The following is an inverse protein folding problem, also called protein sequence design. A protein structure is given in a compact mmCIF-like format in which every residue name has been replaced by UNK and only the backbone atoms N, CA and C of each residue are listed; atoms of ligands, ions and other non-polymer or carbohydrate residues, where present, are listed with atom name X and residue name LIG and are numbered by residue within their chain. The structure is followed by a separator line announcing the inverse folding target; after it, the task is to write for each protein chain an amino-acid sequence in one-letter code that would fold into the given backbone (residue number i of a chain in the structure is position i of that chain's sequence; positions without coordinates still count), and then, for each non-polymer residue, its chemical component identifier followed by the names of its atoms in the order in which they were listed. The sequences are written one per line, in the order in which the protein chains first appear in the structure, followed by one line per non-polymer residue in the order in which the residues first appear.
data_IF_937920337734
#
_entry.id   IF_937920337734
#
_cell.length_a   1.000
_cell.length_b   1.000
_cell.length_c   1.000
_cell.angle_alpha   90.00
_cell.angle_beta   90.00
_cell.angle_gamma   90.00
#
_symmetry.space_group_name_H-M   'P 1'
#
loop_
_entity.id
_entity.type
_entity.pdbx_description
1 polymer ?
#
# COMPACT_ATOMS: atom_id res chain seq x y z
N UNK A 1 -0.45 2.74 -9.08
CA UNK A 1 -1.90 3.55 -10.02
C UNK A 1 -2.20 5.14 -9.62
N UNK A 2 -1.99 5.50 -8.34
CA UNK A 2 -2.42 6.74 -7.29
C UNK A 2 -0.71 7.60 -7.49
N UNK A 3 -0.24 7.30 -7.83
CA UNK A 3 1.37 8.08 -8.12
C UNK A 3 0.83 9.30 -8.46
N UNK A 4 1.37 10.84 -7.55
CA UNK A 4 1.28 11.55 -8.28
C UNK A 4 -0.19 12.49 -8.34
N UNK A 5 -1.27 11.42 -7.55
CA UNK A 5 -2.68 12.04 -7.55
C UNK A 5 -2.86 13.21 -6.18
N UNK A 6 -3.71 13.73 -6.62
CA UNK A 6 -4.21 14.51 -5.24
C UNK A 6 -5.20 13.60 -4.88
N UNK A 7 -5.37 14.08 -3.13
CA UNK A 7 -6.23 13.37 -2.03
C UNK A 7 -7.54 12.73 -2.80
N UNK A 8 -8.45 14.09 -3.40
CA UNK A 8 -10.05 13.63 -4.08
C UNK A 8 -9.59 12.61 -5.14
N UNK A 9 -8.22 12.77 -5.86
CA UNK A 9 -8.31 11.64 -7.12
C UNK A 9 -7.87 10.45 -6.62
N UNK A 10 -7.13 10.32 -5.83
CA UNK A 10 -6.62 8.62 -5.04
C UNK A 10 -8.27 8.41 -4.45
N UNK A 11 -8.93 9.07 -3.84
CA UNK A 11 -10.39 8.54 -3.41
C UNK A 11 -11.27 7.88 -4.66
N UNK A 12 -11.69 9.13 -5.33
CA UNK A 12 -12.31 8.46 -6.48
C UNK A 12 -11.53 7.31 -7.03
N UNK A 13 -10.44 7.38 -7.72
CA UNK A 13 -9.58 5.78 -8.17
C UNK A 13 -10.22 4.90 -6.71
N UNK A 14 -9.69 4.69 -5.86
CA UNK A 14 -10.07 3.47 -4.69
C UNK A 14 -11.28 3.22 -4.60
N UNK A 15 -12.21 4.20 -4.41
CA UNK A 15 -14.16 3.62 -4.88
C UNK A 15 -14.21 3.17 -6.08
N UNK A 16 -13.53 3.77 -7.47
CA UNK A 16 -13.48 3.26 -8.31
C UNK A 16 -13.32 1.35 -8.48
N UNK A 17 -12.19 1.12 -8.10
CA UNK A 17 -11.31 -0.25 -7.71
C UNK A 17 -12.05 -0.94 -6.85
N UNK A 18 -12.84 -0.40 -5.90
CA UNK A 18 -13.35 -1.00 -4.79
C UNK A 18 -14.82 -1.92 -5.69
N UNK A 19 -15.71 -0.79 -7.05
CA UNK A 19 -16.70 -1.15 -6.90
C UNK A 19 -16.61 -2.27 -8.36
N UNK A 20 -15.39 -2.20 -9.28
CA UNK A 20 -14.98 -3.22 -10.10
C UNK A 20 -14.40 -4.32 -9.69
N UNK A 21 -14.19 -4.12 -8.33
CA UNK A 21 -13.74 -5.60 -7.21
C UNK A 21 -14.55 -6.65 -7.27
N UNK A 22 -15.99 -6.32 -7.00
CA UNK A 22 -17.16 -7.14 -6.72
C UNK A 22 -17.09 -7.95 -7.93
N UNK A 23 -17.03 -9.03 -7.05
CA UNK A 23 -17.13 -10.64 -7.78
C UNK A 23 -16.08 -11.11 -8.65
N UNK A 24 -14.78 -10.41 -8.41
CA UNK A 24 -13.71 -10.42 -9.44
C UNK A 24 -12.42 -10.39 -8.42
N UNK A 25 -11.62 -11.28 -8.82
CA UNK A 25 -9.99 -10.80 -8.56
C UNK A 25 -9.27 -9.57 -9.16
N UNK A 26 -8.71 -9.01 -8.39
CA UNK A 26 -7.77 -7.91 -9.00
C UNK A 26 -6.22 -7.99 -8.23
N UNK A 27 -5.31 -7.91 -9.05
CA UNK A 27 -4.08 -7.70 -8.66
C UNK A 27 -3.57 -6.03 -9.36
N UNK A 28 -3.13 -5.76 -8.55
CA UNK A 28 -2.92 -4.16 -8.43
C UNK A 28 -0.87 -4.33 -7.87
N UNK A 29 -0.09 -3.06 -8.15
CA UNK A 29 0.86 -2.73 -8.09
C UNK A 29 0.59 -0.94 -7.25
N UNK A 30 0.89 -1.07 -5.92
CA UNK A 30 0.69 0.26 -5.32
C UNK A 30 1.51 0.41 -4.36
N UNK A 31 1.95 1.72 -4.50
CA UNK A 31 3.33 2.08 -3.20
C UNK A 31 2.56 2.58 -2.25
N UNK A 32 1.30 3.34 -2.16
CA UNK A 32 0.30 4.13 -1.26
C UNK A 32 -0.44 3.19 -0.81
N UNK A 33 0.15 3.29 0.99
CA UNK A 33 -0.49 2.38 2.01
C UNK A 33 -1.71 2.68 2.38
N UNK A 34 -2.39 3.86 2.13
CA UNK A 34 -3.59 4.31 2.60
C UNK A 34 -4.45 3.33 1.44
N UNK A 35 -4.11 3.24 0.43
CA UNK A 35 -5.05 2.83 -0.70
C UNK A 35 -4.59 1.19 -0.38
N UNK A 36 -3.50 0.72 -0.18
CA UNK A 36 -3.70 -0.81 0.04
C UNK A 36 -4.65 -1.52 1.26
N UNK A 37 -4.75 -0.49 1.91
CA UNK A 37 -4.95 -0.77 3.53
C UNK A 37 -6.26 -0.82 3.00
N UNK A 38 -6.91 -0.30 2.45
CA UNK A 38 -8.66 0.42 2.21
C UNK A 38 -9.05 -1.01 1.40
N UNK A 39 -8.49 -1.24 0.45
CA UNK A 39 -9.02 -1.88 -0.75
C UNK A 39 -8.45 -3.48 -0.80
N UNK A 40 -7.19 -3.42 -0.38
CA UNK A 40 -6.39 -5.12 -0.49
C UNK A 40 -6.66 -5.74 0.38
N UNK A 41 -7.62 -7.00 0.39
CA UNK A 41 -7.35 -8.47 1.35
C UNK A 41 -6.54 -8.92 1.51
N UNK A 42 -4.89 -9.04 0.23
CA UNK A 42 -3.88 -9.80 0.60
C UNK A 42 -2.85 -8.76 0.07
N UNK A 43 -1.78 -8.80 0.58
CA UNK A 43 -0.53 -7.78 0.04
C UNK A 43 0.47 -8.38 0.01
N UNK A 44 1.58 -8.10 -1.25
CA UNK A 44 2.86 -9.22 -1.25
C UNK A 44 3.86 -8.05 -1.45
N UNK A 45 4.79 -8.05 -0.20
CA UNK A 45 5.80 -6.69 0.03
C UNK A 45 6.82 -7.59 -0.62
N UNK A 46 7.02 -6.56 -1.84
CA UNK A 46 8.70 -6.39 -2.98
C UNK A 46 9.90 -5.80 -2.30
N UNK A 47 10.88 -6.47 -2.22
CA UNK A 47 11.90 -5.34 -2.15
C UNK A 47 13.47 -5.92 -3.40
N UNK A 48 13.88 -5.06 -4.10
CA UNK A 48 14.95 -5.77 -4.97
C UNK A 48 14.28 -7.38 -5.07
N UNK A 49 13.53 -7.21 -5.86
CA UNK A 49 12.76 -8.45 -6.79
C UNK A 49 12.77 -9.68 -6.18
N UNK A 50 12.45 -9.45 -4.52
CA UNK A 50 12.01 -10.62 -3.51
C UNK A 50 10.93 -10.28 -3.21
N UNK A 51 9.91 -11.36 -2.65
CA UNK A 51 9.17 -11.33 -1.70
C UNK A 51 9.63 -10.97 0.36
N UNK A 52 9.11 -9.93 0.64
CA UNK A 52 9.88 -9.34 1.87
C UNK A 52 8.31 -9.97 2.97
N UNK A 53 7.70 -9.76 2.74
CA UNK A 53 6.45 -10.29 3.48
C UNK A 53 5.20 -10.58 2.58
N UNK A 54 4.03 -11.22 3.45
CA UNK A 54 2.91 -11.65 2.33
C UNK A 54 1.85 -11.81 3.51
N UNK A 55 0.83 -11.37 3.42
CA UNK A 55 -0.11 -11.54 4.57
C UNK A 55 -1.40 -10.58 4.23
N UNK A 56 -1.93 -10.29 5.33
CA UNK A 56 -3.06 -9.03 5.45
C UNK A 56 -2.63 -7.70 5.78
N UNK A 57 -2.95 -6.72 5.26
CA UNK A 57 -2.41 -5.10 5.97
C UNK A 57 -2.04 -5.43 7.45
N UNK A 58 -2.93 -5.93 8.28
CA UNK A 58 -2.48 -5.68 9.61
C UNK A 58 -1.15 -6.64 10.19
N UNK A 59 -1.05 -7.82 9.64
CA UNK A 59 0.25 -8.27 9.46
C UNK A 59 1.20 -7.95 8.98
N UNK A 60 1.47 -7.62 7.40
CA UNK A 60 2.65 -6.86 6.67
C UNK A 60 2.88 -5.33 7.53
N UNK A 61 1.64 -4.55 7.64
CA UNK A 61 2.05 -3.15 8.48
C UNK A 61 2.73 -3.00 10.04
N UNK A 62 2.82 -4.17 10.12
CA UNK A 62 3.72 -4.60 11.49
C UNK A 62 5.08 -5.48 11.48
N UNK A 63 4.95 -5.35 10.17
CA UNK A 63 6.40 -6.82 10.36
C UNK A 63 7.59 -5.89 10.08
N UNK A 64 8.64 -5.91 11.09
CA UNK A 64 9.61 -5.12 11.41
C UNK A 64 10.46 -5.14 9.85
N UNK A 65 10.37 -5.77 8.92
CA UNK A 65 11.23 -6.15 7.73
C UNK A 65 10.67 -4.35 6.70
N UNK A 66 9.23 -4.84 6.73
CA UNK A 66 8.24 -3.87 6.02
C UNK A 66 8.69 -2.31 6.60
N UNK A 67 8.46 -2.37 8.25
CA UNK A 67 8.56 -1.02 8.65
C UNK A 67 9.27 -0.36 8.38
N UNK A 68 11.05 -1.12 8.02
CA UNK A 68 12.51 -0.45 7.92
C UNK A 68 12.46 -0.41 6.43
N UNK A 69 12.28 -1.38 5.64
CA UNK A 69 12.05 -1.17 4.14
C UNK A 69 11.28 0.24 3.39
N UNK A 70 9.93 0.34 3.82
CA UNK A 70 8.97 0.94 3.28
C UNK A 70 8.62 2.45 4.65
N UNK A 71 7.85 2.09 5.49
CA UNK A 71 7.66 2.67 6.42
C UNK A 71 8.35 3.47 7.55
N UNK A 72 9.67 2.87 8.19
CA UNK A 72 10.68 3.40 8.44
C UNK A 72 11.04 4.57 7.99
N UNK A 73 11.50 4.14 6.78
CA UNK A 73 11.92 5.45 5.87
C UNK A 73 10.47 6.46 5.22
N UNK A 74 9.92 5.95 5.26
CA UNK A 74 8.66 7.19 5.17
C UNK A 74 9.00 8.26 6.51
N UNK A 75 8.62 7.58 7.74
CA UNK A 75 8.56 7.92 8.91
C UNK A 75 10.23 9.03 9.45
N UNK A 76 11.26 8.39 8.69
CA UNK A 76 12.28 9.34 8.96
C UNK A 76 12.46 10.29 8.03
N UNK A 77 11.63 10.27 6.70
CA UNK A 77 10.83 11.46 5.85
C UNK A 77 10.65 12.32 6.39
N UNK A 78 9.30 12.23 7.42
CA UNK A 78 8.84 13.02 7.71
C UNK A 78 9.70 14.01 9.35
N UNK A 79 10.05 13.02 9.96
CA UNK A 79 10.82 13.48 11.01
C UNK A 79 12.09 14.42 10.57
N UNK A 80 12.78 14.22 9.36
CA UNK A 80 13.66 14.87 8.41
C UNK A 80 13.11 16.15 8.33
N UNK A 81 11.82 16.10 7.91
CA UNK A 81 11.19 17.56 7.80
C UNK A 81 10.88 18.85 8.66
N UNK A 82 11.03 17.84 10.09
CA UNK A 82 10.81 18.77 11.09
C UNK A 82 12.30 19.99 11.42
#
# INVERSE_FOLDING_TARGET
PTQGMGHEDVDRVTQLIKKVSAGRTILMVEHNMKVISTIADRITVLQRGAVLAEGRYAEVSTDPRVLEAYMGAEATALEGAH
#
